data_IF_723210158403
#
_entry.id   IF_723210158403
#
_cell.length_a   1.000
_cell.length_b   1.000
_cell.length_c   1.000
_cell.angle_alpha   90.00
_cell.angle_beta   90.00
_cell.angle_gamma   90.00
#
_symmetry.space_group_name_H-M   'P 1'
#
loop_
_entity.id
_entity.type
_entity.pdbx_description
1 polymer ?
#
# COMPACT_ATOMS: atom_id res chain seq x y z
N UNK A 1 22.06 8.49 4.95
CA UNK A 1 20.86 7.60 5.63
C UNK A 1 19.91 7.31 5.14
N UNK A 2 18.79 6.77 4.41
CA UNK A 2 17.82 7.02 3.89
C UNK A 2 16.89 6.86 5.29
N UNK A 3 16.26 7.66 5.92
CA UNK A 3 15.00 8.15 6.94
C UNK A 3 14.66 6.41 6.77
N UNK A 4 14.71 5.74 7.63
CA UNK A 4 13.66 4.29 7.01
C UNK A 4 12.24 4.53 8.21
N UNK A 5 11.52 4.83 7.33
CA UNK A 5 9.84 5.27 8.00
C UNK A 5 9.48 4.00 8.25
N UNK A 6 9.62 4.21 9.63
CA UNK A 6 8.49 3.35 10.42
C UNK A 6 7.01 3.19 9.89
N UNK A 7 6.64 2.28 9.44
CA UNK A 7 4.93 2.83 8.97
C UNK A 7 4.49 1.50 10.30
N UNK A 8 3.87 2.05 11.10
CA UNK A 8 2.88 0.87 12.21
C UNK A 8 2.38 -0.41 11.49
N UNK A 9 2.38 -1.38 11.73
CA UNK A 9 1.52 -2.95 11.78
C UNK A 9 0.09 -2.31 11.49
N UNK A 10 -0.39 -1.79 12.24
CA UNK A 10 -2.30 -1.25 12.41
C UNK A 10 -2.11 -0.45 11.45
N UNK A 11 -1.01 0.41 10.90
CA UNK A 11 -1.23 0.95 9.11
C UNK A 11 -1.26 0.09 7.57
N UNK A 12 -0.33 -1.12 8.00
CA UNK A 12 -0.21 -1.76 7.25
C UNK A 12 -1.34 -3.08 6.84
N UNK A 13 -1.99 -3.70 8.05
CA UNK A 13 -3.22 -3.93 8.30
C UNK A 13 -4.21 -3.38 7.19
N UNK A 14 -4.43 -2.18 8.03
CA UNK A 14 -5.54 -1.59 7.00
C UNK A 14 -5.05 -0.72 5.56
N UNK A 15 -4.53 -0.70 5.34
CA UNK A 15 -3.57 -0.85 4.19
C UNK A 15 -3.94 -2.13 3.02
N UNK A 16 -3.61 -3.26 3.76
CA UNK A 16 -4.00 -4.90 3.51
C UNK A 16 -4.86 -5.25 3.20
N UNK A 17 -6.04 -4.71 3.83
CA UNK A 17 -7.26 -5.29 3.70
C UNK A 17 -8.19 -4.46 3.26
N UNK A 18 -7.92 -3.10 2.93
CA UNK A 18 -8.18 -1.90 1.67
C UNK A 18 -7.82 -2.51 0.45
N UNK A 19 -7.01 -3.20 0.03
CA UNK A 19 -6.49 -3.88 -0.96
C UNK A 19 -6.63 -4.78 -1.39
N UNK A 20 -6.94 -6.00 -0.58
CA UNK A 20 -7.27 -7.14 -0.62
C UNK A 20 -8.83 -6.98 -1.10
N UNK A 21 -9.85 -6.00 -0.67
CA UNK A 21 -11.03 -6.04 -1.26
C UNK A 21 -11.13 -5.25 -2.82
N UNK A 22 -10.14 -4.21 -2.62
CA UNK A 22 -9.97 -3.54 -4.31
C UNK A 22 -10.06 -4.57 -4.93
N UNK A 23 -8.74 -5.20 -5.07
CA UNK A 23 -8.14 -5.99 -6.21
C UNK A 23 -8.75 -7.61 -6.30
N UNK A 24 -9.97 -8.14 -5.10
CA UNK A 24 -10.35 -9.27 -4.90
C UNK A 24 -9.56 -10.19 -4.74
N UNK A 25 -7.83 -10.38 -3.77
CA UNK A 25 -7.42 -10.99 -3.56
C UNK A 25 -7.34 -10.81 -2.20
N UNK A 26 -6.27 -12.24 -1.76
CA UNK A 26 -6.52 -12.44 -0.60
C UNK A 26 -5.23 -11.35 0.61
N UNK A 27 -5.64 -11.41 1.91
CA UNK A 27 -5.00 -10.26 2.67
C UNK A 27 -3.28 -10.78 2.88
N UNK A 28 -3.21 -12.04 2.55
CA UNK A 28 -1.83 -12.84 2.51
C UNK A 28 -0.75 -11.92 1.07
N UNK A 29 -1.79 -11.73 -0.45
CA UNK A 29 -1.22 -11.56 -1.29
C UNK A 29 -1.26 -9.51 -1.40
N UNK A 30 -2.13 -9.47 -0.71
CA UNK A 30 -2.34 -7.48 -0.34
C UNK A 30 -0.93 -7.26 0.46
N UNK A 31 -0.16 -7.49 1.14
CA UNK A 31 0.64 -7.60 2.17
C UNK A 31 1.73 -7.96 0.85
N UNK A 32 2.25 -8.77 0.09
CA UNK A 32 2.96 -9.20 -0.95
C UNK A 32 3.43 -7.88 -1.55
N UNK A 33 2.16 -7.65 -2.35
CA UNK A 33 1.76 -6.28 -3.01
C UNK A 33 2.83 -5.03 -2.63
N UNK A 34 2.48 -4.90 -0.86
CA UNK A 34 3.13 -3.93 0.26
C UNK A 34 4.20 -3.60 0.36
N UNK A 35 4.97 -4.86 0.00
CA UNK A 35 6.35 -5.33 0.38
C UNK A 35 7.49 -5.29 -0.76
N UNK A 36 6.72 -6.02 -2.24
CA UNK A 36 6.89 -5.73 -3.20
C UNK A 36 7.12 -3.89 -3.76
N UNK A 37 6.04 -3.44 -3.33
CA UNK A 37 6.30 -2.15 -3.77
C UNK A 37 6.38 -1.35 -2.68
N UNK A 38 7.20 -1.47 -1.74
CA UNK A 38 7.89 -0.76 -0.35
C UNK A 38 7.88 0.37 -0.47
N UNK A 39 9.26 1.25 -1.52
CA UNK A 39 9.33 2.13 -1.74
C UNK A 39 8.20 3.35 -1.83
N UNK A 40 7.71 2.71 -2.77
CA UNK A 40 6.36 3.75 -3.08
C UNK A 40 5.34 3.84 -2.00
N UNK A 41 5.24 2.79 -1.13
CA UNK A 41 4.50 2.81 0.14
C UNK A 41 5.16 3.47 0.93
N UNK A 42 6.33 3.45 1.04
CA UNK A 42 6.98 4.96 2.21
C UNK A 42 7.07 5.84 1.62
N UNK A 43 7.15 6.11 0.38
CA UNK A 43 6.66 7.78 -0.24
C UNK A 43 5.50 8.00 -0.19
N UNK A 44 4.38 7.48 -0.60
CA UNK A 44 3.19 7.73 0.37
C UNK A 44 2.92 8.18 1.48
N UNK A 45 3.28 7.28 2.43
CA UNK A 45 3.12 7.28 3.72
C UNK A 45 3.81 8.96 4.36
N UNK A 46 4.78 8.85 3.77
CA UNK A 46 5.47 10.23 3.74
C UNK A 46 4.89 11.56 3.52
N UNK A 47 4.11 11.42 2.36
CA UNK A 47 3.20 12.72 1.72
C UNK A 47 2.19 12.51 2.47
N UNK A 48 1.25 11.27 3.26
CA UNK A 48 0.67 10.96 3.62
C UNK A 48 0.46 10.02 4.85
N UNK A 49 0.19 11.26 5.70
CA UNK A 49 -0.27 10.58 7.28
C UNK A 49 -1.06 9.44 7.65
N UNK A 50 -1.99 8.77 6.76
CA UNK A 50 -3.32 8.34 6.81
C UNK A 50 -2.64 7.42 6.10
N UNK A 51 -3.67 6.07 6.33
CA UNK A 51 -3.90 4.71 5.38
C UNK A 51 -4.70 4.72 4.30
N UNK A 52 -5.68 5.46 4.82
CA UNK A 52 -6.66 5.56 3.60
C UNK A 52 -6.54 6.47 2.31
N UNK A 53 -5.72 7.66 2.64
CA UNK A 53 -5.25 8.35 1.48
C UNK A 53 -4.26 7.48 0.87
N UNK A 54 -3.14 6.95 1.63
CA UNK A 54 -2.40 5.85 1.15
C UNK A 54 -2.79 5.02 0.24
N UNK A 55 -4.01 4.56 0.43
CA UNK A 55 -4.28 3.37 0.25
C UNK A 55 -5.09 3.87 -1.60
N UNK A 56 -5.84 5.09 -1.19
CA UNK A 56 -6.10 5.46 -2.62
C UNK A 56 -5.31 5.57 -3.94
N UNK A 57 -4.17 6.47 -3.27
CA UNK A 57 -3.20 6.86 -4.31
C UNK A 57 -2.69 5.22 -5.06
N UNK A 58 -1.97 4.34 -4.18
CA UNK A 58 -1.19 3.13 -3.82
C UNK A 58 -2.46 2.04 -4.64
N UNK A 59 -3.67 2.47 -4.80
CA UNK A 59 -4.68 1.69 -5.70
C UNK A 59 -4.50 2.31 -7.60
N UNK A 60 -4.26 3.18 -7.32
CA UNK A 60 -4.43 4.38 -8.16
C UNK A 60 -3.08 3.93 -9.44
N UNK A 61 -1.80 3.72 -8.74
CA UNK A 61 -0.66 3.21 -8.81
C UNK A 61 -0.45 1.90 -9.03
N UNK A 62 -0.78 0.90 -8.88
CA UNK A 62 -0.98 -0.59 -8.72
C UNK A 62 -1.80 -0.65 -9.73
N UNK A 63 -3.32 -0.35 -9.94
CA UNK A 63 -4.25 -0.45 -11.51
C UNK A 63 -3.11 -0.27 -12.49
N UNK A 64 -2.11 1.03 -12.76
CA UNK A 64 -1.33 1.40 -13.92
C UNK A 64 -0.30 0.52 -13.86
N UNK A 65 0.38 -0.07 -12.88
CA UNK A 65 1.46 -0.82 -12.67
C UNK A 65 1.07 -2.57 -13.50
N UNK A 66 0.38 -3.29 -12.49
CA UNK A 66 -0.37 -4.37 -12.88
C UNK A 66 -1.66 -4.18 -14.02
N UNK A 67 -1.62 -3.09 -14.67
CA UNK A 67 -2.66 -3.18 -15.70
C UNK A 67 -4.09 -3.95 -14.99
N UNK A 68 -4.05 -3.86 -13.78
CA UNK A 68 -5.90 -4.26 -13.61
C UNK A 68 -7.24 -3.34 -13.27
N UNK A 69 -8.13 -3.72 -14.26
CA UNK A 69 -8.74 -2.77 -15.28
C UNK A 69 -10.02 -2.87 -14.18
#
# INVERSE_FOLDING_TARGET
MKNEMYISDTKLEKLAKRLSRQFAISKEEAYEIIYEEWDLVETLFGAHKKAKAVYEHLALELNDIYRIA
#
